data_IF_719034644069
#
_entry.id   IF_719034644069
#
_cell.length_a   1.000
_cell.length_b   1.000
_cell.length_c   1.000
_cell.angle_alpha   90.00
_cell.angle_beta   90.00
_cell.angle_gamma   90.00
#
_symmetry.space_group_name_H-M   'P 1'
#
loop_
_entity.id
_entity.type
_entity.pdbx_description
1 polymer ?
#
# COMPACT_ATOMS: atom_id res chain seq x y z
N UNK A 1 -17.17 5.59 -23.01
CA UNK A 1 -17.53 3.56 -22.80
C UNK A 1 -17.18 2.79 -22.16
N UNK A 2 -15.38 2.76 -22.11
CA UNK A 2 -14.81 1.99 -21.20
C UNK A 2 -14.49 1.78 -20.03
N UNK A 3 -15.10 3.08 -18.98
CA UNK A 3 -14.48 3.48 -17.79
C UNK A 3 -16.19 3.01 -17.71
N UNK A 4 -17.37 3.17 -18.08
CA UNK A 4 -18.50 2.31 -17.71
C UNK A 4 -18.59 0.63 -17.46
N UNK A 5 -17.75 0.39 -18.65
CA UNK A 5 -17.53 -1.03 -18.19
C UNK A 5 -17.28 -1.31 -17.40
N UNK A 6 -15.88 -1.23 -16.77
CA UNK A 6 -15.03 -1.40 -15.47
C UNK A 6 -15.78 -1.19 -14.27
N UNK A 7 -16.55 -0.26 -14.32
CA UNK A 7 -17.55 -0.06 -13.24
C UNK A 7 -18.48 -1.13 -13.05
N UNK A 8 -18.76 -1.58 -14.00
CA UNK A 8 -19.85 -3.41 -14.29
C UNK A 8 -19.02 -3.84 -13.95
N UNK A 9 -17.92 -4.13 -14.08
CA UNK A 9 -17.71 -5.34 -13.77
C UNK A 9 -16.92 -4.76 -12.11
N UNK A 10 -16.69 -4.14 -11.75
CA UNK A 10 -16.83 -4.00 -10.27
C UNK A 10 -17.57 -3.92 -9.89
N UNK A 11 -18.39 -3.67 -10.08
CA UNK A 11 -20.11 -4.05 -9.13
C UNK A 11 -20.25 -4.93 -9.37
N UNK A 12 -20.57 -6.34 -10.07
CA UNK A 12 -20.72 -7.72 -10.36
C UNK A 12 -19.53 -8.24 -9.18
N UNK A 13 -18.09 -8.21 -9.71
CA UNK A 13 -17.11 -8.71 -8.84
C UNK A 13 -17.54 -8.30 -7.30
N UNK A 14 -18.10 -7.19 -6.85
CA UNK A 14 -18.37 -7.00 -5.16
C UNK A 14 -19.48 -7.10 -5.02
N UNK A 15 -20.53 -7.17 -5.84
CA UNK A 15 -21.88 -8.27 -5.21
C UNK A 15 -21.33 -10.05 -5.37
N UNK A 16 -20.14 -10.28 -5.83
CA UNK A 16 -20.30 -11.64 -6.02
C UNK A 16 -19.06 -12.08 -4.62
N UNK A 17 -18.22 -10.96 -4.05
CA UNK A 17 -17.06 -11.16 -3.06
C UNK A 17 -17.73 -10.37 -2.05
N UNK A 18 -18.86 -10.33 -1.03
CA UNK A 18 -18.89 -10.14 0.02
C UNK A 18 -17.83 -10.37 1.05
N UNK A 19 -16.82 -10.96 1.27
CA UNK A 19 -15.75 -10.89 2.06
C UNK A 19 -14.76 -11.72 0.65
N UNK A 20 -12.86 -11.03 0.96
CA UNK A 20 -11.92 -11.69 0.24
C UNK A 20 -11.43 -12.98 0.46
N UNK A 21 -11.20 -13.90 0.04
CA UNK A 21 -10.75 -15.01 0.47
C UNK A 21 -9.31 -15.43 -0.09
N UNK A 22 -8.70 -14.99 -1.14
CA UNK A 22 -8.14 -15.45 -2.32
C UNK A 22 -7.20 -14.10 -2.64
N UNK A 23 -5.72 -14.18 -2.94
CA UNK A 23 -4.96 -13.40 -3.41
C UNK A 23 -5.52 -12.48 -4.88
N UNK A 24 -5.74 -13.35 -5.79
CA UNK A 24 -6.16 -13.12 -7.06
C UNK A 24 -7.22 -11.82 -7.01
N UNK A 25 -8.26 -12.42 -6.02
CA UNK A 25 -9.29 -11.19 -5.73
C UNK A 25 -8.68 -9.78 -5.13
N UNK A 26 -7.88 -9.50 -4.62
CA UNK A 26 -7.29 -8.63 -4.59
C UNK A 26 -6.61 -7.44 -5.35
N UNK A 27 -5.84 -8.50 -6.10
CA UNK A 27 -5.25 -8.37 -7.28
C UNK A 27 -6.67 -7.39 -8.63
N UNK A 28 -7.03 -8.01 -8.56
CA UNK A 28 -8.19 -8.10 -10.08
C UNK A 28 -8.33 -6.91 -9.17
N UNK A 29 -9.22 -6.44 -7.86
CA UNK A 29 -10.08 -5.26 -7.62
C UNK A 29 -8.63 -3.91 -7.60
N UNK A 30 -7.88 -3.71 -7.53
CA UNK A 30 -6.84 -2.94 -7.86
C UNK A 30 -6.13 -2.85 -9.09
N UNK A 31 -6.49 -3.73 -9.83
CA UNK A 31 -6.38 -3.75 -11.09
C UNK A 31 -7.40 -3.21 -12.02
N UNK A 32 -8.81 -3.42 -11.63
CA UNK A 32 -9.47 -2.40 -12.46
C UNK A 32 -9.84 -1.29 -12.15
N UNK A 33 -9.70 -1.21 -10.40
CA UNK A 33 -9.53 0.04 -10.06
C UNK A 33 -7.96 1.51 -10.88
N UNK A 34 -7.24 0.27 -10.77
CA UNK A 34 -6.16 1.51 -11.67
C UNK A 34 -6.52 1.74 -12.93
N UNK A 35 -7.16 1.30 -13.74
CA UNK A 35 -7.69 1.43 -15.30
C UNK A 35 -8.61 3.06 -14.99
N UNK A 36 -9.34 3.09 -14.14
CA UNK A 36 -10.46 4.49 -14.00
C UNK A 36 -9.55 5.32 -13.17
N UNK A 37 -8.05 5.17 -12.16
CA UNK A 37 -7.41 6.19 -11.46
C UNK A 37 -5.91 6.70 -12.15
N UNK A 38 -5.73 5.88 -13.11
CA UNK A 38 -4.14 6.14 -13.89
C UNK A 38 -3.96 7.52 -14.06
N UNK A 39 -5.02 8.19 -14.23
CA UNK A 39 -5.07 9.54 -15.27
C UNK A 39 -5.24 10.57 -13.90
N UNK A 40 -6.01 10.20 -12.83
CA UNK A 40 -6.70 10.83 -11.58
C UNK A 40 -5.98 11.53 -10.47
N UNK A 41 -5.28 12.65 -10.74
CA UNK A 41 -4.51 13.19 -9.51
C UNK A 41 -5.15 12.76 -8.51
N UNK A 42 -6.38 13.05 -7.81
CA UNK A 42 -7.25 12.44 -6.73
C UNK A 42 -6.54 11.55 -5.99
N UNK A 43 -6.19 10.03 -6.56
CA UNK A 43 -6.08 8.81 -5.45
C UNK A 43 -5.07 8.33 -5.64
N UNK A 44 -4.01 9.17 -4.92
CA UNK A 44 -2.53 9.57 -5.18
C UNK A 44 -2.20 7.80 -4.32
N UNK A 45 -2.89 8.01 -3.61
CA UNK A 45 -2.18 6.91 -2.09
C UNK A 45 -2.80 5.58 -3.20
N UNK A 46 -4.23 5.21 -3.42
CA UNK A 46 -4.69 4.22 -3.72
C UNK A 46 -3.81 4.07 -5.07
N UNK A 47 -3.38 4.81 -5.71
CA UNK A 47 -2.63 4.60 -6.82
C UNK A 47 -1.67 3.87 -7.07
N UNK A 48 -0.94 4.23 -5.90
CA UNK A 48 0.50 4.01 -5.13
C UNK A 48 0.17 2.22 -4.62
N UNK A 49 -0.87 2.03 -4.68
CA UNK A 49 -0.80 0.26 -3.59
C UNK A 49 -1.15 -0.18 -5.16
N UNK A 50 -2.15 0.35 -6.09
CA UNK A 50 -2.87 -0.40 -7.10
C UNK A 50 -1.49 -0.46 -7.47
N UNK A 51 -0.22 0.37 -8.15
CA UNK A 51 0.62 -0.03 -8.55
C UNK A 51 1.95 -1.31 -8.17
N UNK A 52 2.09 -1.40 -6.68
CA UNK A 52 3.00 -1.81 -5.52
C UNK A 52 2.26 -3.69 -6.05
N UNK A 53 0.85 -3.83 -5.85
CA UNK A 53 0.24 -5.02 -6.22
C UNK A 53 0.38 -5.57 -7.87
N UNK A 54 1.06 -4.96 -8.67
CA UNK A 54 1.00 -5.19 -10.26
C UNK A 54 1.87 -4.86 -10.75
N UNK A 55 2.97 -4.74 -9.83
CA UNK A 55 4.38 -4.45 -10.43
C UNK A 55 5.21 -5.71 -9.78
N UNK A 56 6.17 -6.30 -10.24
CA UNK A 56 7.21 -7.58 -9.42
C UNK A 56 8.01 -6.41 -9.11
N UNK A 57 8.99 -5.56 -9.67
CA UNK A 57 9.10 -4.65 -9.13
C UNK A 57 8.98 -2.94 -9.55
N UNK A 58 8.90 -2.60 -8.30
CA UNK A 58 8.64 -0.82 -8.95
C UNK A 58 9.82 -0.01 -7.98
N UNK A 59 10.16 1.07 -9.66
CA UNK A 59 11.51 1.78 -9.57
C UNK A 59 11.48 2.82 -10.20
N UNK A 60 10.17 2.98 -10.62
CA UNK A 60 9.97 4.45 -11.61
C UNK A 60 9.56 5.97 -10.77
N UNK A 61 9.43 6.59 -11.25
CA UNK A 61 9.62 8.49 -10.92
C UNK A 61 8.87 8.42 -9.86
N UNK A 62 7.36 8.36 -9.92
CA UNK A 62 6.31 8.62 -9.45
C UNK A 62 6.28 7.77 -8.45
N UNK A 63 6.69 6.54 -8.25
CA UNK A 63 6.81 5.62 -6.65
C UNK A 63 7.78 6.08 -6.03
N UNK A 64 8.79 7.13 -6.48
CA UNK A 64 10.17 7.46 -5.88
C UNK A 64 9.58 9.15 -5.12
N UNK A 65 8.81 9.84 -5.69
CA UNK A 65 8.09 10.97 -5.83
C UNK A 65 6.89 11.02 -4.97
N UNK A 66 6.55 9.91 -4.69
CA UNK A 66 5.31 9.56 -3.80
C UNK A 66 5.73 9.23 -2.43
N UNK A 67 6.66 8.15 -2.02
CA UNK A 67 7.58 7.83 -0.88
C UNK A 67 8.56 8.93 -0.52
N UNK A 68 8.78 9.84 -1.53
CA UNK A 68 9.80 10.76 -0.96
C UNK A 68 8.90 11.73 -0.12
N UNK A 69 7.81 12.39 -0.72
CA UNK A 69 6.84 13.50 0.05
C UNK A 69 6.02 12.58 1.32
N UNK A 70 5.97 11.02 1.25
CA UNK A 70 5.68 10.56 2.45
C UNK A 70 6.33 10.79 3.31
N UNK A 71 7.77 9.85 3.68
CA UNK A 71 9.22 9.77 4.35
C UNK A 71 10.58 10.72 4.42
N UNK A 72 10.65 11.38 3.56
CA UNK A 72 11.64 12.11 3.72
C UNK A 72 12.07 12.81 5.03
N UNK A 73 10.70 13.30 5.26
CA UNK A 73 10.34 14.44 6.32
C UNK A 73 10.77 13.91 8.12
N UNK A 74 10.41 12.39 8.25
CA UNK A 74 11.13 11.41 9.57
C UNK A 74 12.35 10.73 9.37
N UNK A 75 13.12 10.99 7.89
CA UNK A 75 14.39 10.46 8.05
C UNK A 75 15.24 11.32 8.24
N UNK A 76 16.01 11.71 9.41
CA UNK A 76 17.46 12.68 9.30
C UNK A 76 18.08 11.44 9.69
N UNK A 77 19.12 11.26 8.70
CA UNK A 77 20.36 10.47 8.52
C UNK A 77 21.75 11.15 9.86
N UNK A 78 21.56 11.71 10.54
CA UNK A 78 22.20 12.31 11.78
C UNK A 78 21.80 11.27 12.83
N UNK A 79 20.56 11.01 13.35
CA UNK A 79 19.97 10.78 13.99
C UNK A 79 20.27 9.29 13.99
N UNK A 80 19.77 8.68 15.24
CA UNK A 80 19.84 7.19 15.67
C UNK A 80 19.10 6.21 14.55
N UNK A 81 19.12 4.89 14.27
CA UNK A 81 18.18 3.77 14.05
C UNK A 81 16.90 4.05 14.66
N UNK A 82 17.41 4.13 15.64
CA UNK A 82 15.94 3.44 16.54
C UNK A 82 15.14 5.00 16.84
N UNK A 83 15.48 5.86 16.45
CA UNK A 83 14.77 7.45 16.81
C UNK A 83 14.29 7.64 15.51
N UNK A 84 15.19 7.59 13.84
CA UNK A 84 14.04 6.95 12.89
C UNK A 84 13.24 6.28 12.52
N UNK A 85 13.59 5.10 12.98
CA UNK A 85 12.21 4.27 13.48
C UNK A 85 10.82 4.67 14.16
N UNK A 86 11.06 5.32 15.08
CA UNK A 86 10.36 6.17 16.29
C UNK A 86 9.29 7.30 15.41
N UNK A 87 10.35 8.29 14.64
CA UNK A 87 9.73 9.55 14.05
C UNK A 87 8.70 8.91 12.79
N UNK A 88 9.41 7.57 11.73
CA UNK A 88 8.35 7.04 11.11
C UNK A 88 7.23 6.49 11.43
N UNK A 89 6.90 5.87 12.62
CA UNK A 89 6.14 5.21 13.26
C UNK A 89 5.18 5.93 13.79
N UNK A 90 5.35 7.34 13.89
CA UNK A 90 4.80 8.36 14.76
C UNK A 90 4.07 8.98 13.85
N UNK A 91 4.84 9.63 12.67
CA UNK A 91 4.67 10.23 11.69
C UNK A 91 3.67 9.60 10.24
N UNK A 92 3.72 8.74 10.48
CA UNK A 92 3.05 8.12 9.17
C UNK A 92 2.35 6.75 9.28
N UNK A 93 1.84 5.90 10.84
CA UNK A 93 1.16 5.23 11.45
C UNK A 93 -0.10 4.93 10.16
N UNK A 94 -0.77 5.94 9.73
CA UNK A 94 -1.85 5.60 9.07
C UNK A 94 -1.44 4.91 7.73
N UNK A 95 -0.72 5.34 7.12
CA UNK A 95 0.33 4.25 5.88
C UNK A 95 0.38 2.93 6.39
N UNK A 96 1.41 2.85 7.68
CA UNK A 96 1.81 1.36 8.16
C UNK A 96 0.28 0.83 8.42
N UNK A 97 -0.60 1.35 8.51
CA UNK A 97 -1.83 0.19 8.94
C UNK A 97 -2.68 0.85 8.11
N UNK A 98 -2.70 0.81 6.49
CA UNK A 98 -3.12 0.88 5.21
C UNK A 98 -4.11 2.07 5.51
N UNK A 99 -4.72 2.13 7.00
CA UNK A 99 -5.81 3.37 6.84
C UNK A 99 -5.61 4.57 5.80
N UNK A 100 -4.65 5.01 4.88
CA UNK A 100 -4.72 6.06 3.80
C UNK A 100 -5.49 4.94 2.59
N UNK A 101 -4.89 3.87 2.39
CA UNK A 101 -5.44 3.01 1.42
C UNK A 101 -6.80 2.95 1.65
N UNK A 102 -7.13 2.59 3.17
CA UNK A 102 -8.77 2.49 3.12
C UNK A 102 -9.38 3.56 2.51
N UNK A 103 -8.86 4.35 3.21
CA UNK A 103 -9.91 5.90 3.15
C UNK A 103 -9.69 6.47 1.97
N UNK A 104 -8.73 6.34 0.96
CA UNK A 104 -9.16 6.49 -0.64
C UNK A 104 -10.13 5.36 -1.25
N UNK A 105 -9.95 4.37 -0.88
CA UNK A 105 -10.39 3.26 -1.65
C UNK A 105 -11.71 3.41 -1.14
N UNK A 106 -12.30 3.80 0.06
CA UNK A 106 -13.47 4.45 0.22
C UNK A 106 -14.51 5.26 -0.50
N UNK A 107 -13.63 6.30 -0.78
CA UNK A 107 -13.54 7.70 -1.37
C UNK A 107 -14.16 7.03 -2.52
N UNK A 108 -13.16 6.40 -3.27
CA UNK A 108 -13.59 6.03 -4.83
C UNK A 108 -14.49 4.72 -4.65
N UNK A 109 -15.12 4.25 -3.85
CA UNK A 109 -15.82 3.03 -4.08
C UNK A 109 -17.64 3.81 -4.10
N UNK A 110 -17.27 4.77 -3.42
CA UNK A 110 -18.45 6.03 -2.72
C UNK A 110 -19.05 6.75 -4.17
N UNK A 111 -17.46 7.21 -4.87
CA UNK A 111 -17.86 8.09 -5.47
C UNK A 111 -18.82 7.58 -6.60
N UNK A 112 -18.13 6.17 -7.03
CA UNK A 112 -19.34 4.97 -7.98
C UNK A 112 -20.20 4.21 -7.08
N UNK A 113 -20.65 4.21 -5.74
CA UNK A 113 -22.10 3.55 -5.89
C UNK A 113 -21.54 2.48 -6.23
N UNK A 114 -20.61 1.74 -5.40
CA UNK A 114 -19.74 0.60 -5.28
C UNK A 114 -19.75 0.12 -3.84
N UNK A 115 -20.35 -1.18 -3.14
CA UNK A 115 -20.41 -1.88 -2.13
C UNK A 115 -18.59 -1.11 -1.16
N UNK A 116 -18.81 -1.08 0.09
CA UNK A 116 -17.86 -0.54 0.60
C UNK A 116 -17.41 -1.67 1.93
N UNK A 117 -18.39 -2.43 1.92
CA UNK A 117 -18.51 -4.31 2.48
C UNK A 117 -17.63 -4.75 3.09
N UNK A 118 -16.64 -4.74 2.39
CA UNK A 118 -15.58 -5.31 3.00
C UNK A 118 -14.11 -4.53 3.35
N UNK A 119 -14.67 -2.99 3.63
CA UNK A 119 -14.02 -2.04 4.12
C UNK A 119 -13.85 -2.09 6.07
N UNK A 120 -14.76 -2.55 6.46
CA UNK A 120 -15.07 -2.82 7.94
C UNK A 120 -14.47 -4.07 8.52
N UNK A 121 -13.91 -3.72 9.98
CA UNK A 121 -13.31 -4.82 11.03
C UNK A 121 -12.43 -5.63 9.95
N UNK A 122 -13.18 -7.42 10.88
CA UNK A 122 -12.28 -8.43 10.14
C UNK A 122 -12.41 -8.06 8.53
N UNK A 123 -13.04 -8.25 7.84
CA UNK A 123 -13.46 -8.04 6.37
C UNK A 123 -11.95 -7.75 5.68
N UNK A 124 -11.76 -6.16 6.34
CA UNK A 124 -10.22 -5.18 5.58
C UNK A 124 -8.95 -5.67 5.84
N UNK A 125 -9.24 -6.67 7.48
CA UNK A 125 -8.31 -7.19 7.76
C UNK A 125 -7.75 -8.04 6.91
N UNK A 126 -9.07 -9.28 6.41
CA UNK A 126 -8.48 -9.94 5.40
C UNK A 126 -8.08 -9.35 4.27
N UNK A 127 -8.85 -8.44 3.79
CA UNK A 127 -8.06 -8.02 2.22
C UNK A 127 -6.73 -7.13 2.48
N UNK A 128 -6.47 -6.84 4.00
CA UNK A 128 -4.85 -6.26 4.07
C UNK A 128 -3.69 -7.30 3.98
N UNK A 129 -3.96 -8.50 4.19
CA UNK A 129 -3.59 -9.51 4.77
C UNK A 129 -3.11 -10.41 3.54
N UNK A 130 -4.59 -10.22 2.07
CA UNK A 130 -3.75 -10.54 0.98
C UNK A 130 -3.29 -10.04 0.19
N UNK A 131 -3.49 -8.24 0.13
CA UNK A 131 -2.43 -7.44 -0.43
C UNK A 131 -1.25 -7.39 0.14
N UNK A 132 -0.91 -7.92 1.51
CA UNK A 132 0.57 -8.05 1.99
C UNK A 132 0.85 -9.19 1.49
N UNK A 133 0.15 -10.45 1.59
CA UNK A 133 0.72 -11.64 0.87
C UNK A 133 1.44 -11.41 -0.65
N UNK A 134 0.61 -10.44 -1.81
CA UNK A 134 0.97 -10.76 -2.92
C UNK A 134 2.12 -9.35 -2.61
N UNK A 135 2.45 -8.35 -2.23
CA UNK A 135 3.34 -7.43 -2.03
C UNK A 135 4.48 -7.87 -1.41
N UNK A 136 4.69 -9.27 -0.77
CA UNK A 136 5.96 -9.67 -0.11
C UNK A 136 7.04 -10.18 -1.39
N UNK A 137 6.50 -10.23 -2.57
CA UNK A 137 7.49 -10.72 -3.51
C UNK A 137 7.34 -9.37 -4.72
N UNK A 138 7.10 -8.68 -4.18
CA UNK A 138 6.82 -7.27 -5.11
C UNK A 138 7.63 -6.13 -4.54
N UNK A 139 8.97 -6.23 -4.11
CA UNK A 139 9.80 -4.98 -3.52
C UNK A 139 9.48 -3.88 -4.25
N UNK A 140 9.91 -2.81 -3.54
CA UNK A 140 10.30 -1.60 -4.06
C UNK A 140 12.23 -0.91 -4.42
N UNK A 141 12.27 -1.05 -5.20
CA UNK A 141 13.80 -1.04 -5.17
C UNK A 141 14.41 0.04 -6.12
N UNK A 142 15.09 1.27 -5.56
CA UNK A 142 15.24 2.47 -6.46
C UNK A 142 17.07 1.90 -6.98
N UNK A 143 17.33 1.18 -6.34
CA UNK A 143 18.99 0.91 -6.48
C UNK A 143 19.58 2.34 -5.84
N UNK A 144 21.21 2.29 -5.72
CA UNK A 144 21.53 3.34 -5.81
C UNK A 144 21.57 4.68 -6.55
N UNK A 145 20.70 4.83 -7.27
CA UNK A 145 20.53 6.15 -8.05
C UNK A 145 19.42 6.95 -8.26
N UNK A 146 18.72 7.05 -7.27
CA UNK A 146 17.47 8.06 -6.42
C UNK A 146 18.10 9.14 -5.58
N UNK A 147 17.79 10.14 -6.29
CA UNK A 147 18.78 11.77 -5.25
C UNK A 147 17.33 12.12 -4.43
N UNK A 148 16.00 11.69 -4.78
CA UNK A 148 15.30 12.31 -4.22
C UNK A 148 14.44 11.36 -2.92
N UNK A 149 14.45 10.26 -3.34
CA UNK A 149 13.68 9.15 -1.63
C UNK A 149 15.24 8.86 -0.93
N UNK A 150 15.20 9.12 0.48
CA UNK A 150 15.73 9.20 1.37
C UNK A 150 15.99 7.38 1.39
N UNK A 151 14.65 6.94 1.00
CA UNK A 151 15.10 5.21 0.80
C UNK A 151 15.40 5.07 0.01
N UNK A 152 15.66 3.60 -0.77
CA UNK A 152 16.16 2.92 -1.65
C UNK A 152 15.30 1.99 -1.48
N UNK A 153 15.36 0.65 -0.83
CA UNK A 153 14.56 -0.43 -0.73
C UNK A 153 13.20 -0.20 0.17
N UNK A 154 12.57 -0.40 0.05
CA UNK A 154 10.92 -0.88 0.58
C UNK A 154 10.52 -1.83 0.32
N UNK A 155 10.11 -3.03 1.24
CA UNK A 155 9.85 -4.40 1.41
C UNK A 155 8.72 -4.50 2.32
N UNK A 156 8.39 -6.17 2.51
CA UNK A 156 7.68 -6.55 3.36
C UNK A 156 8.05 -7.68 3.67
N UNK A 157 7.96 -8.43 5.19
CA UNK A 157 8.36 -9.60 4.66
C UNK A 157 7.28 -9.82 6.06
N UNK A 158 6.70 -11.30 6.07
CA UNK A 158 6.27 -12.14 7.07
C UNK A 158 6.90 -12.88 8.16
N UNK A 159 7.32 -13.20 9.44
CA UNK A 159 7.44 -13.57 10.81
C UNK A 159 6.48 -14.18 11.46
N UNK A 160 6.20 -15.68 11.62
CA UNK A 160 5.52 -15.84 12.01
C UNK A 160 3.87 -15.79 11.76
N UNK A 161 3.19 -14.73 12.49
CA UNK A 161 2.06 -14.29 12.15
C UNK A 161 1.44 -13.15 11.79
N UNK A 162 2.81 -11.92 11.76
CA UNK A 162 3.26 -11.06 11.48
C UNK A 162 3.91 -10.65 10.42
N UNK A 163 3.39 -9.10 10.27
CA UNK A 163 3.78 -8.77 8.84
C UNK A 163 4.66 -7.33 9.40
N UNK A 164 5.89 -7.50 8.29
CA UNK A 164 6.95 -6.10 8.90
C UNK A 164 7.36 -5.39 7.38
N UNK A 165 7.14 -4.02 8.26
CA UNK A 165 8.15 -3.29 6.90
C UNK A 165 9.29 -3.04 7.08
N UNK A 166 10.19 -3.21 6.12
CA UNK A 166 11.20 -2.68 5.45
C UNK A 166 12.19 -1.79 5.34
N UNK A 167 13.02 -1.32 5.70
CA UNK A 167 13.81 -0.33 4.82
C UNK A 167 15.12 -0.15 4.87
N UNK A 168 15.37 0.30 3.67
CA UNK A 168 17.08 0.04 3.34
C UNK A 168 16.87 2.01 3.07
N UNK A 169 17.96 2.54 3.66
CA UNK A 169 18.36 3.98 3.72
C UNK A 169 19.16 3.99 2.34
N UNK A 170 18.79 5.49 1.86
CA UNK A 170 20.19 5.68 0.70
C UNK A 170 21.31 5.60 1.38
N UNK A 171 22.17 5.91 2.01
CA UNK A 171 22.79 5.86 2.70
C UNK A 171 23.25 4.76 3.41
N UNK A 172 22.66 3.59 3.20
CA UNK A 172 22.93 2.07 3.34
C UNK A 172 22.85 1.62 4.87
N UNK A 173 21.63 2.63 5.12
CA UNK A 173 21.83 2.36 7.10
C UNK A 173 20.40 1.32 6.39
N UNK A 174 20.16 0.34 7.20
CA UNK A 174 18.82 -0.24 7.42
C UNK A 174 18.18 0.13 8.55
N UNK A 175 17.11 0.52 8.63
CA UNK A 175 15.70 1.04 10.07
C UNK A 175 15.32 -0.77 10.37
N UNK A 176 14.97 -0.73 11.52
CA UNK A 176 14.45 -1.85 12.19
C UNK A 176 13.19 -1.70 11.67
N UNK A 177 13.11 -3.33 11.96
CA UNK A 177 11.55 -3.85 11.47
C UNK A 177 10.42 -3.12 11.53
N UNK A 178 9.61 -2.36 11.33
CA UNK A 178 8.03 -2.07 11.73
C UNK A 178 6.92 -2.52 11.43
N UNK A 179 6.65 -3.53 13.00
CA UNK A 179 5.53 -4.18 12.86
C UNK A 179 4.07 -3.42 12.40
N UNK A 180 3.53 -4.50 11.36
CA UNK A 180 1.93 -4.40 11.48
C UNK A 180 1.23 -4.79 11.84
N UNK A 181 0.41 -4.69 13.30
CA UNK A 181 -0.23 -5.32 14.31
C UNK A 181 -1.73 -5.44 13.57
N UNK A 182 -2.58 -6.54 13.38
CA UNK A 182 -3.67 -6.09 13.21
C UNK A 182 -4.36 -6.56 14.74
N UNK A 183 -5.21 -5.99 15.20
CA UNK A 183 -5.42 -6.75 16.54
C UNK A 183 -6.82 -7.44 15.80
N UNK A 184 -6.83 -8.96 16.37
CA UNK A 184 -8.06 -9.78 15.57
C UNK A 184 -8.99 -9.14 16.60
N UNK A 185 -9.96 -9.04 16.46
CA UNK A 185 -11.01 -8.50 17.12
C UNK A 185 -11.81 -10.24 17.34
N UNK A 186 -11.47 -10.96 18.41
CA UNK A 186 -12.58 -12.53 18.19
C UNK A 186 -14.00 -11.76 18.15
#
# INVERSE_FOLDING_TARGET
MYRKNIIVKLQKFLQSHSKFEEECEAVYLLAEIRKIIEKNNKYKTLCFYCNWILHSKLNYKPTDDFLSKKFNKYIDINKSKKEIQRDLINGQKDFFKLKDLNSELNEFLKNYKLSTDFLEGNKWHKFCKLFLENIMECQIDFGSKTKSCKINCFSVEKIDSNYYYLFYLSNGVRIPRIILKFKQNK
#
